data_IF_496181502458
#
_entry.id   IF_496181502458
#
_cell.length_a   1.000
_cell.length_b   1.000
_cell.length_c   1.000
_cell.angle_alpha   90.00
_cell.angle_beta   90.00
_cell.angle_gamma   90.00
#
_symmetry.space_group_name_H-M   'P 1'
#
loop_
_entity.id
_entity.type
_entity.pdbx_description
1 polymer ?
#
# COMPACT_ATOMS: atom_id res chain seq x y z
N UNK A 1 3.57 35.49 -39.83
CA UNK A 1 3.96 35.55 -38.17
C UNK A 1 4.07 34.02 -38.08
N UNK A 2 5.86 33.54 -37.97
CA UNK A 2 5.79 32.78 -37.67
C UNK A 2 5.59 32.26 -36.19
N UNK A 3 4.66 31.47 -36.00
CA UNK A 3 4.76 30.68 -34.62
C UNK A 3 5.90 30.26 -34.49
N UNK A 4 6.56 30.67 -32.99
CA UNK A 4 7.80 30.22 -32.72
C UNK A 4 7.90 29.11 -31.78
N UNK A 5 7.89 27.73 -32.54
CA UNK A 5 7.92 26.52 -31.62
C UNK A 5 8.42 26.51 -30.37
N UNK A 6 7.36 26.38 -29.11
CA UNK A 6 8.93 26.39 -28.16
C UNK A 6 9.35 24.92 -28.24
N UNK A 7 10.58 24.82 -27.84
CA UNK A 7 11.52 23.79 -28.15
C UNK A 7 11.39 23.53 -26.59
N UNK A 8 10.55 22.44 -26.29
CA UNK A 8 10.34 22.05 -25.34
C UNK A 8 11.67 21.09 -25.24
N UNK A 9 12.16 20.97 -24.14
CA UNK A 9 13.66 20.56 -24.10
C UNK A 9 13.18 18.54 -24.33
N UNK A 10 13.77 17.77 -24.47
CA UNK A 10 13.21 16.26 -24.51
C UNK A 10 14.76 15.51 -23.93
N UNK A 11 14.38 14.74 -23.10
CA UNK A 11 15.47 13.32 -22.29
C UNK A 11 14.96 12.40 -22.93
N UNK A 12 15.67 11.39 -23.33
CA UNK A 12 15.67 10.37 -24.12
C UNK A 12 16.30 9.72 -22.71
N UNK A 13 15.73 8.75 -22.30
CA UNK A 13 16.40 7.32 -21.26
C UNK A 13 15.42 5.71 -21.90
N UNK A 14 16.45 4.76 -21.11
CA UNK A 14 15.88 3.59 -21.12
C UNK A 14 14.74 3.34 -20.56
N UNK A 15 14.20 3.59 -19.15
CA UNK A 15 13.31 3.68 -18.35
C UNK A 15 12.56 5.30 -18.17
N UNK A 16 11.41 5.56 -17.96
CA UNK A 16 11.25 6.23 -17.44
C UNK A 16 10.40 6.09 -15.99
N UNK A 17 10.49 7.05 -15.05
CA UNK A 17 9.60 6.56 -14.12
C UNK A 17 9.49 7.59 -13.18
N UNK A 18 7.49 7.54 -12.41
CA UNK A 18 6.50 8.86 -11.88
C UNK A 18 6.83 8.67 -10.65
N UNK A 19 7.52 9.45 -10.17
CA UNK A 19 7.55 9.45 -8.45
C UNK A 19 8.57 8.57 -7.72
N UNK A 20 9.38 9.68 -7.14
CA UNK A 20 10.88 9.28 -6.24
C UNK A 20 9.98 8.55 -4.42
N UNK A 21 9.09 7.43 -4.74
CA UNK A 21 8.73 6.75 -3.67
C UNK A 21 9.00 5.75 -3.31
N UNK A 22 8.75 4.50 -2.64
CA UNK A 22 9.22 3.45 -2.31
C UNK A 22 9.16 2.88 -3.81
N UNK A 23 7.69 2.20 -4.19
CA UNK A 23 8.51 1.46 -5.43
C UNK A 23 9.16 2.25 -6.63
N UNK A 24 8.94 3.16 -7.21
CA UNK A 24 9.67 4.08 -7.99
C UNK A 24 11.51 3.89 -7.31
N UNK A 25 11.88 4.12 -6.17
CA UNK A 25 12.95 3.79 -5.94
C UNK A 25 13.69 2.71 -6.23
N UNK A 26 13.30 1.47 -5.56
CA UNK A 26 13.58 0.41 -5.65
C UNK A 26 13.23 0.24 -7.54
N UNK A 27 12.47 0.38 -8.07
CA UNK A 27 12.41 0.41 -9.66
C UNK A 27 13.58 0.52 -10.14
N UNK A 28 13.90 2.13 -9.92
CA UNK A 28 15.83 2.92 -10.49
C UNK A 28 16.63 2.15 -9.88
N UNK A 29 16.51 1.56 -8.96
CA UNK A 29 17.98 1.42 -8.42
C UNK A 29 18.09 0.11 -9.42
N UNK A 30 17.14 -0.83 -9.31
CA UNK A 30 17.82 -2.19 -9.95
C UNK A 30 17.73 -1.90 -11.55
N UNK A 31 16.63 -1.33 -12.38
CA UNK A 31 17.62 -0.94 -13.61
C UNK A 31 18.66 0.43 -14.09
N UNK A 32 19.00 1.14 -13.12
CA UNK A 32 19.89 1.79 -13.61
C UNK A 32 21.04 0.78 -12.67
N UNK A 33 21.45 0.57 -11.76
CA UNK A 33 21.78 -0.93 -11.35
C UNK A 33 22.48 -1.67 -12.08
N UNK A 34 21.71 -2.21 -13.46
CA UNK A 34 22.07 -3.28 -14.43
C UNK A 34 22.84 -1.88 -15.32
N UNK A 35 22.69 -1.06 -15.54
CA UNK A 35 23.84 -0.05 -16.43
C UNK A 35 22.74 0.57 -17.19
N UNK A 36 21.03 0.95 -16.90
CA UNK A 36 20.37 1.44 -18.08
C UNK A 36 20.23 2.71 -17.50
N UNK A 37 19.92 3.99 -18.60
CA UNK A 37 19.55 5.15 -18.17
C UNK A 37 18.26 5.51 -17.79
N UNK A 38 18.14 5.38 -16.74
CA UNK A 38 17.16 5.81 -15.94
C UNK A 38 16.75 7.45 -15.16
N UNK A 39 15.74 7.74 -15.68
CA UNK A 39 14.95 8.67 -14.86
C UNK A 39 13.99 8.86 -14.15
N UNK A 40 13.78 9.30 -12.68
CA UNK A 40 12.59 9.52 -11.96
C UNK A 40 12.10 10.92 -12.28
N UNK A 41 10.83 11.03 -12.52
CA UNK A 41 10.22 12.32 -12.25
C UNK A 41 9.64 12.34 -10.74
N UNK A 42 10.04 13.55 -10.43
CA UNK A 42 9.68 13.72 -8.92
C UNK A 42 9.00 15.18 -8.81
N UNK A 43 7.91 15.49 -8.30
CA UNK A 43 6.94 16.22 -8.30
C UNK A 43 7.28 17.32 -7.10
N UNK A 44 7.91 16.92 -5.92
CA UNK A 44 8.47 17.44 -4.57
C UNK A 44 9.80 18.03 -5.21
N UNK A 45 10.12 19.43 -4.96
CA UNK A 45 11.21 19.50 -4.62
C UNK A 45 12.40 18.76 -4.01
N UNK A 46 13.81 18.66 -4.30
CA UNK A 46 14.90 17.59 -3.91
C UNK A 46 14.41 17.91 -1.58
N UNK A 47 14.22 18.88 -1.28
CA UNK A 47 14.52 18.98 -0.09
C UNK A 47 12.99 18.47 0.67
N UNK A 48 11.90 18.21 -0.03
CA UNK A 48 10.63 17.43 0.34
C UNK A 48 10.23 16.27 0.05
N UNK A 49 11.31 15.75 -0.84
CA UNK A 49 11.06 14.93 -1.75
C UNK A 49 11.16 13.09 -1.03
N UNK A 50 10.68 12.71 -0.38
CA UNK A 50 10.87 11.16 0.38
C UNK A 50 9.57 12.20 1.26
N UNK A 51 8.99 13.17 1.55
CA UNK A 51 8.74 13.24 2.49
C UNK A 51 6.86 13.11 2.65
N UNK A 52 6.86 11.93 2.97
CA UNK A 52 5.13 11.31 2.48
C UNK A 52 4.57 10.86 3.84
N UNK A 53 3.00 10.48 3.79
CA UNK A 53 2.13 10.66 4.78
C UNK A 53 2.49 8.89 5.26
N UNK A 54 2.94 8.35 6.49
CA UNK A 54 2.92 7.03 6.87
C UNK A 54 2.43 6.72 8.21
N UNK A 55 2.19 5.65 8.56
CA UNK A 55 2.20 5.19 10.26
C UNK A 55 3.62 4.99 10.73
N UNK A 56 4.83 4.72 9.86
CA UNK A 56 6.01 4.36 9.97
C UNK A 56 6.51 3.40 10.50
N UNK A 57 5.38 2.53 10.74
CA UNK A 57 5.95 1.17 11.07
C UNK A 57 6.18 0.44 10.01
N UNK A 58 7.30 -0.57 10.06
CA UNK A 58 7.72 -0.97 8.94
C UNK A 58 8.49 -2.23 9.83
N UNK A 59 7.33 -3.51 9.06
CA UNK A 59 7.55 -4.83 9.46
C UNK A 59 8.19 -5.76 8.27
N UNK A 60 9.41 -6.68 9.00
CA UNK A 60 9.83 -7.81 8.13
C UNK A 60 11.17 -6.76 7.67
N UNK A 61 11.68 -5.44 8.29
CA UNK A 61 12.50 -5.25 7.75
C UNK A 61 14.48 -5.89 7.36
N UNK A 62 13.99 -7.05 7.31
CA UNK A 62 15.08 -7.91 6.78
C UNK A 62 14.65 -8.58 5.92
N UNK A 63 13.74 -8.74 5.53
CA UNK A 63 13.02 -9.30 4.23
C UNK A 63 13.00 -8.46 2.96
N UNK A 64 13.89 -6.73 2.69
CA UNK A 64 13.16 -5.95 1.31
C UNK A 64 14.23 -6.49 0.14
N UNK A 65 13.89 -5.90 -0.88
CA UNK A 65 14.92 -6.87 -2.13
C UNK A 65 16.05 -5.60 -1.40
N UNK A 66 17.17 -6.61 -2.52
CA UNK A 66 19.21 -6.20 -1.92
C UNK A 66 19.39 -4.98 -2.64
N UNK A 67 18.20 -4.76 -3.50
CA UNK A 67 18.67 -3.47 -4.94
C UNK A 67 18.59 -2.05 -4.03
N UNK A 68 18.37 -1.81 -2.99
CA UNK A 68 18.76 -0.92 -1.87
C UNK A 68 19.42 -1.42 -0.08
N UNK A 69 20.41 -1.82 -0.06
CA UNK A 69 21.10 -2.50 0.97
C UNK A 69 20.52 -2.06 2.74
N UNK A 70 19.71 -2.77 3.21
CA UNK A 70 19.24 -2.47 4.53
C UNK A 70 20.04 -1.30 5.21
N UNK A 71 21.81 -1.52 5.16
CA UNK A 71 22.49 -0.73 5.73
C UNK A 71 22.37 1.17 5.54
N UNK A 72 21.80 0.78 4.23
CA UNK A 72 21.15 2.43 3.60
C UNK A 72 20.52 2.88 4.23
N UNK A 73 19.53 2.31 4.52
CA UNK A 73 17.76 2.31 5.30
C UNK A 73 18.02 2.40 6.94
N UNK A 74 18.91 1.51 7.80
CA UNK A 74 19.10 1.41 9.00
C UNK A 74 19.21 2.86 9.56
N UNK A 75 19.64 3.97 9.10
CA UNK A 75 19.87 5.43 9.84
C UNK A 75 18.65 5.76 9.78
N UNK A 76 17.59 5.57 9.29
CA UNK A 76 16.01 6.03 9.51
C UNK A 76 15.38 5.21 10.15
N UNK A 77 15.57 4.44 11.07
CA UNK A 77 15.20 3.45 12.08
C UNK A 77 15.21 3.99 13.62
N UNK A 78 14.27 4.94 13.60
CA UNK A 78 14.07 5.21 15.01
C UNK A 78 13.54 4.46 16.25
N UNK A 79 13.23 3.20 16.29
CA UNK A 79 12.84 2.26 16.89
C UNK A 79 12.86 1.11 16.73
N UNK A 80 13.58 0.28 17.49
CA UNK A 80 14.01 -1.48 16.93
C UNK A 80 13.48 -2.07 17.91
N UNK A 81 13.29 -1.14 19.11
CA UNK A 81 12.13 -2.06 20.40
C UNK A 81 10.96 -2.69 20.49
N UNK A 82 10.56 -2.11 19.16
CA UNK A 82 9.19 -2.50 19.33
C UNK A 82 8.73 -4.09 19.18
N UNK A 83 8.00 -4.91 19.64
CA UNK A 83 7.98 -6.24 19.99
C UNK A 83 6.80 -6.63 19.79
N UNK A 84 5.63 -6.09 19.71
CA UNK A 84 4.32 -6.76 19.85
C UNK A 84 3.19 -5.27 19.47
N UNK A 85 1.86 -5.75 18.85
CA UNK A 85 1.28 -4.87 18.89
C UNK A 85 0.15 -5.03 19.97
N UNK A 86 -0.24 -3.44 20.33
CA UNK A 86 -1.36 -3.22 21.72
C UNK A 86 -2.41 -2.82 20.86
N UNK A 87 -3.95 -3.74 21.04
CA UNK A 87 -5.03 -3.48 20.68
C UNK A 87 -5.83 -3.03 21.80
N UNK A 88 -6.29 -1.37 22.24
CA UNK A 88 -6.90 -1.09 22.88
C UNK A 88 -8.51 -0.93 22.38
N UNK A 89 -9.74 -1.64 23.28
CA UNK A 89 -10.79 -1.76 23.00
C UNK A 89 -11.41 -1.14 24.32
N UNK A 90 -11.54 0.32 24.16
CA UNK A 90 -12.22 0.77 25.44
C UNK A 90 -13.81 0.47 25.25
N UNK A 91 -14.22 0.40 24.52
CA UNK A 91 -15.87 -0.23 24.50
C UNK A 91 -16.38 -1.26 25.19
N UNK A 92 -15.21 -2.51 25.43
CA UNK A 92 -15.44 -3.54 26.51
C UNK A 92 -14.17 -3.66 27.94
N UNK A 93 -13.87 -2.49 27.70
CA UNK A 93 -12.25 -2.18 28.70
C UNK A 93 -11.35 -3.46 28.78
N UNK A 94 -10.84 -3.72 27.50
CA UNK A 94 -10.07 -4.86 27.14
C UNK A 94 -8.91 -4.46 26.49
N UNK A 95 -7.56 -4.38 26.64
CA UNK A 95 -6.53 -4.72 26.15
C UNK A 95 -6.06 -5.81 25.68
N UNK A 96 -5.10 -6.46 24.37
CA UNK A 96 -4.63 -6.90 23.96
C UNK A 96 -3.33 -7.10 23.36
N UNK A 97 -2.35 -7.56 23.63
CA UNK A 97 -1.21 -7.40 23.41
C UNK A 97 -0.77 -8.88 22.38
N UNK A 98 -0.83 -8.40 21.30
CA UNK A 98 -0.27 -9.20 20.47
C UNK A 98 1.26 -9.42 19.78
N UNK A 99 1.83 -10.57 20.11
CA UNK A 99 3.38 -10.49 19.43
C UNK A 99 3.56 -9.97 17.93
N UNK A 100 4.08 -9.89 17.07
CA UNK A 100 4.38 -9.44 15.70
C UNK A 100 5.43 -10.12 15.24
N UNK A 101 5.63 -11.02 15.03
CA UNK A 101 7.22 -12.28 14.54
C UNK A 101 7.73 -11.52 13.50
N UNK A 102 8.79 -11.21 13.51
CA UNK A 102 9.88 -10.60 12.76
C UNK A 102 10.76 -9.64 13.22
N UNK A 103 11.30 -9.03 12.31
CA UNK A 103 11.74 -7.06 12.67
C UNK A 103 10.58 -6.38 12.64
N UNK A 104 10.44 -5.71 13.95
CA UNK A 104 9.59 -4.46 13.46
C UNK A 104 10.63 -3.34 13.95
N UNK A 105 10.08 -2.40 12.79
CA UNK A 105 10.57 -1.12 13.51
C UNK A 105 9.89 0.35 13.01
N UNK A 106 10.02 1.50 14.12
CA UNK A 106 9.39 2.45 13.82
C UNK A 106 10.46 3.50 13.00
N UNK A 107 10.37 3.82 11.97
CA UNK A 107 10.78 4.77 11.12
C UNK A 107 10.27 6.26 11.09
N UNK A 108 11.53 7.16 11.07
CA UNK A 108 11.39 8.32 10.41
C UNK A 108 11.07 8.40 8.95
N UNK A 109 10.18 8.48 8.86
CA UNK A 109 9.56 8.17 6.92
C UNK A 109 10.02 9.22 5.76
N UNK A 110 10.54 9.95 6.26
CA UNK A 110 11.03 11.45 5.88
C UNK A 110 12.55 10.68 5.70
N UNK A 111 13.28 10.77 6.39
CA UNK A 111 15.30 10.21 6.65
C UNK A 111 14.51 8.90 5.57
N UNK A 112 13.46 8.34 6.20
CA UNK A 112 13.47 6.61 5.30
C UNK A 112 13.66 7.19 3.50
N UNK A 113 12.75 8.14 3.43
CA UNK A 113 12.45 8.55 1.47
C UNK A 113 14.03 8.99 1.28
N UNK A 114 14.44 9.80 1.41
CA UNK A 114 15.34 10.53 1.33
C UNK A 114 16.80 9.43 0.96
N UNK A 115 16.85 8.28 2.18
CA UNK A 115 17.53 7.34 1.49
C UNK A 115 17.15 6.59 0.99
N UNK A 116 15.87 5.70 0.21
CA UNK A 116 15.89 5.23 -0.77
C UNK A 116 16.03 6.10 -2.12
N UNK A 117 15.82 7.22 -1.91
CA UNK A 117 15.98 8.26 -3.14
C UNK A 117 17.84 8.67 -3.38
N UNK A 118 18.59 8.52 -2.19
CA UNK A 118 20.09 8.00 -1.77
C UNK A 118 20.42 6.63 -2.29
N UNK A 119 20.11 5.55 -2.53
CA UNK A 119 20.14 4.53 -2.59
C UNK A 119 19.79 4.06 -4.04
N UNK A 120 18.60 4.93 -4.99
CA UNK A 120 18.61 4.97 -6.34
C UNK A 120 19.60 6.11 -7.34
N UNK A 121 19.96 6.95 -6.24
CA UNK A 121 20.99 7.83 -7.24
C UNK A 121 22.11 7.10 -6.99
N UNK A 122 23.28 6.53 -6.11
CA UNK A 122 23.87 5.28 -6.11
C UNK A 122 24.16 4.33 -7.26
N UNK A 123 22.70 4.09 -7.18
CA UNK A 123 22.81 2.94 -8.51
C UNK A 123 22.60 3.58 -9.89
N UNK A 124 22.61 4.62 -10.21
CA UNK A 124 22.78 5.60 -11.12
C UNK A 124 22.11 6.35 -11.45
N UNK A 125 20.59 6.15 -10.78
CA UNK A 125 19.35 6.79 -11.58
C UNK A 125 19.85 8.16 -11.59
N UNK A 126 18.93 8.79 -12.30
CA UNK A 126 18.87 10.43 -12.07
C UNK A 126 17.62 10.87 -11.63
N UNK A 127 17.18 11.64 -10.94
CA UNK A 127 15.95 12.15 -10.35
C UNK A 127 15.93 13.59 -10.91
N UNK A 128 15.28 13.96 -11.60
CA UNK A 128 14.35 15.17 -11.74
C UNK A 128 13.57 15.55 -10.57
N UNK A 129 14.10 16.57 -9.86
CA UNK A 129 12.62 17.03 -8.98
C UNK A 129 12.08 18.42 -9.76
N UNK A 130 10.80 18.72 -9.11
CA UNK A 130 9.84 19.89 -9.07
C UNK A 130 9.35 19.66 -10.81
N UNK A 131 8.99 18.65 -10.75
CA UNK A 131 8.52 17.78 -12.47
C UNK A 131 7.32 17.03 -11.74
N UNK A 132 6.10 17.98 -12.65
CA UNK A 132 5.32 17.69 -12.31
C UNK A 132 4.83 17.01 -13.80
N UNK A 133 4.72 15.56 -13.80
CA UNK A 133 3.74 14.69 -14.77
C UNK A 133 2.99 15.15 -15.19
N UNK A 134 2.01 15.28 -16.59
CA UNK A 134 0.74 15.95 -17.16
C UNK A 134 0.25 15.22 -18.09
N UNK A 135 0.79 14.22 -18.60
CA UNK A 135 0.40 13.17 -19.87
C UNK A 135 1.33 12.10 -20.16
N UNK A 136 0.85 11.39 -20.64
CA UNK A 136 2.04 10.20 -21.52
C UNK A 136 1.83 10.70 -22.74
N UNK A 137 3.18 9.89 -23.27
CA UNK A 137 3.97 9.48 -24.92
C UNK A 137 3.30 8.63 -25.55
N UNK A 138 2.35 8.45 -26.16
CA UNK A 138 1.97 7.19 -26.62
C UNK A 138 1.66 7.16 -28.43
N UNK A 139 1.90 5.84 -29.03
CA UNK A 139 1.45 5.47 -30.11
C UNK A 139 1.42 4.16 -30.52
N UNK A 140 0.61 3.65 -30.00
CA UNK A 140 0.10 1.86 -29.84
C UNK A 140 0.65 1.46 -28.61
N UNK A 141 1.46 1.98 -28.09
CA UNK A 141 2.24 1.70 -26.61
C UNK A 141 2.65 3.03 -26.13
N UNK A 142 2.46 3.11 -25.10
CA UNK A 142 3.53 4.31 -24.10
C UNK A 142 4.39 4.47 -24.35
N UNK A 143 5.04 5.65 -24.46
CA UNK A 143 6.55 5.42 -24.86
C UNK A 143 6.96 7.06 -24.53
N UNK A 144 6.80 7.60 -23.60
CA UNK A 144 7.56 8.78 -22.60
C UNK A 144 6.23 9.42 -21.89
N UNK A 145 6.49 10.51 -21.22
CA UNK A 145 5.91 11.42 -20.45
C UNK A 145 5.89 12.98 -21.44
N UNK A 146 4.88 12.86 -20.87
CA UNK A 146 4.78 14.89 -20.76
C UNK A 146 4.74 15.44 -19.73
N UNK A 147 5.85 16.64 -19.51
CA UNK A 147 5.78 16.91 -17.75
C UNK A 147 6.35 18.57 -17.62
N UNK A 148 6.21 19.01 -16.87
CA UNK A 148 6.67 20.54 -16.34
C UNK A 148 7.65 20.42 -15.61
N UNK A 149 7.96 20.77 -15.97
CA UNK A 149 9.89 20.90 -14.93
C UNK A 149 10.12 22.27 -14.44
N UNK A 150 10.20 22.68 -13.43
CA UNK A 150 10.77 24.04 -13.08
C UNK A 150 9.82 25.42 -13.86
N UNK A 151 8.55 24.69 -13.98
CA UNK A 151 7.43 25.79 -15.07
C UNK A 151 7.96 25.79 -16.29
N UNK A 152 8.95 24.98 -17.13
CA UNK A 152 9.32 24.37 -18.45
C UNK A 152 8.42 23.06 -18.80
N UNK A 153 8.00 23.35 -20.31
CA UNK A 153 7.67 21.78 -20.21
C UNK A 153 8.76 20.80 -21.01
N UNK A 154 9.04 19.96 -20.72
CA UNK A 154 9.60 18.95 -20.96
C UNK A 154 8.99 17.81 -21.38
N UNK A 155 9.36 16.96 -22.16
CA UNK A 155 9.21 15.70 -22.54
C UNK A 155 9.97 14.66 -22.35
N UNK A 156 10.00 13.35 -21.81
CA UNK A 156 10.29 11.86 -21.62
C UNK A 156 10.27 11.32 -22.88
N UNK A 157 11.16 10.68 -23.66
CA UNK A 157 11.20 9.33 -24.53
C UNK A 157 12.05 8.29 -24.04
N UNK A 158 10.62 7.19 -23.54
CA UNK A 158 11.57 6.12 -22.93
C UNK A 158 10.89 4.88 -23.73
N UNK A 159 11.86 3.73 -23.63
CA UNK A 159 10.92 2.74 -23.88
C UNK A 159 10.03 1.85 -22.95
N UNK A 160 10.40 2.15 -22.09
CA UNK A 160 9.52 1.92 -20.43
C UNK A 160 8.78 2.92 -19.95
N UNK A 161 7.97 3.06 -19.13
CA UNK A 161 7.33 3.64 -18.24
C UNK A 161 6.76 2.95 -17.10
N UNK A 162 7.44 3.47 -16.31
CA UNK A 162 6.74 2.62 -14.76
C UNK A 162 6.06 4.08 -13.83
N UNK A 163 4.43 3.75 -13.46
CA UNK A 163 3.54 4.29 -12.84
C UNK A 163 4.33 3.82 -11.28
N UNK A 164 4.96 4.54 -10.32
CA UNK A 164 5.30 4.51 -8.93
C UNK A 164 4.65 6.10 -8.56
N UNK A 165 3.50 6.81 -9.01
CA UNK A 165 2.92 7.71 -8.64
C UNK A 165 2.01 7.79 -7.56
N UNK A 166 2.06 6.87 -6.94
CA UNK A 166 0.96 6.34 -5.65
C UNK A 166 -0.39 6.55 -6.24
N UNK A 167 -1.52 6.68 -4.95
CA UNK A 167 -2.52 5.74 -4.63
C UNK A 167 -3.55 6.78 -5.40
N UNK A 168 -3.30 7.87 -5.99
CA UNK A 168 -4.02 9.09 -6.82
C UNK A 168 -2.98 9.24 -8.54
N UNK A 169 -2.48 8.49 -8.55
CA UNK A 169 -2.04 8.49 -10.25
C UNK A 169 -2.92 8.88 -11.21
N UNK A 170 -2.32 9.84 -12.25
CA UNK A 170 -3.51 10.26 -13.51
C UNK A 170 -3.15 9.60 -14.29
N UNK A 171 -2.25 8.99 -14.75
CA UNK A 171 -1.29 8.37 -15.86
C UNK A 171 -2.27 7.18 -16.12
N UNK A 172 -2.83 6.07 -15.12
CA UNK A 172 -3.72 5.42 -15.92
C UNK A 172 -5.34 5.76 -16.68
N UNK A 173 -5.35 7.31 -16.08
CA UNK A 173 -6.63 8.08 -16.81
C UNK A 173 -6.36 8.36 -18.04
N UNK A 174 -4.59 8.96 -18.16
CA UNK A 174 -4.11 9.50 -19.52
C UNK A 174 -3.62 8.64 -20.39
N UNK A 175 -3.45 7.75 -20.05
CA UNK A 175 -2.45 6.09 -21.39
C UNK A 175 -4.04 5.73 -21.67
N UNK A 176 -4.09 5.39 -22.95
CA UNK A 176 -4.88 4.38 -23.69
C UNK A 176 -4.74 3.03 -23.19
N UNK A 177 -5.31 2.53 -22.05
CA UNK A 177 -4.87 1.51 -22.01
C UNK A 177 -5.97 0.45 -22.49
N UNK A 178 -7.41 0.67 -23.32
CA UNK A 178 -8.26 -0.04 -23.77
C UNK A 178 -8.01 -1.44 -24.77
N UNK A 179 -6.92 -1.43 -24.95
CA UNK A 179 -6.15 -2.51 -26.07
C UNK A 179 -5.68 -3.66 -25.10
N UNK A 180 -5.37 -3.87 -23.93
CA UNK A 180 -4.81 -4.14 -22.54
C UNK A 180 -5.52 -4.52 -21.82
N UNK A 181 -5.23 -5.73 -21.10
CA UNK A 181 -5.77 -6.17 -19.84
C UNK A 181 -6.08 -5.02 -18.37
N UNK A 182 -5.29 -4.07 -18.33
CA UNK A 182 -4.88 -3.49 -17.40
C UNK A 182 -6.53 -3.47 -16.59
N UNK A 183 -6.31 -3.24 -15.32
CA UNK A 183 -7.16 -3.41 -14.35
C UNK A 183 -7.76 -1.72 -14.25
N UNK A 184 -8.76 -0.75 -14.50
CA UNK A 184 -8.77 0.40 -14.55
C UNK A 184 -10.33 0.83 -13.99
N UNK A 185 -10.78 -0.72 -13.47
CA UNK A 185 -11.78 -0.55 -12.03
C UNK A 185 -11.25 0.48 -10.77
N UNK A 186 -11.72 1.93 -11.17
CA UNK A 186 -10.79 2.40 -9.69
C UNK A 186 -12.22 2.83 -9.13
N UNK A 187 -12.76 3.08 -7.74
CA UNK A 187 -13.49 4.15 -7.61
C UNK A 187 -13.03 4.69 -5.75
N UNK A 188 -13.75 5.53 -5.55
CA UNK A 188 -13.45 6.08 -4.43
C UNK A 188 -13.68 4.70 -2.87
N UNK A 189 -14.46 3.92 -3.16
CA UNK A 189 -14.51 2.91 -2.24
C UNK A 189 -13.64 2.06 -2.13
N UNK A 190 -12.59 2.30 -2.86
CA UNK A 190 -11.57 1.12 -2.90
C UNK A 190 -10.42 1.89 -1.87
N UNK A 191 -10.70 2.89 -1.38
CA UNK A 191 -9.66 3.93 -0.55
C UNK A 191 -9.91 4.03 0.62
N UNK A 192 -8.53 4.13 1.81
CA UNK A 192 -8.69 4.86 2.88
C UNK A 192 -8.44 5.91 2.76
N UNK A 193 -9.05 7.20 3.04
CA UNK A 193 -8.28 8.38 3.94
C UNK A 193 -7.82 8.36 5.22
N UNK A 194 -6.30 8.53 5.22
CA UNK A 194 -5.37 8.81 6.39
C UNK A 194 -4.63 10.35 6.80
N UNK A 195 -4.67 10.40 8.27
CA UNK A 195 -4.32 11.49 8.74
C UNK A 195 -3.15 11.12 9.89
N UNK A 196 -2.09 11.73 9.99
CA UNK A 196 -1.25 11.70 11.29
C UNK A 196 -0.20 13.23 11.46
N UNK A 197 -0.20 13.10 12.55
CA UNK A 197 1.21 13.98 13.45
C UNK A 197 2.27 13.74 14.26
N UNK A 198 3.10 14.26 14.04
CA UNK A 198 3.98 13.58 14.44
C UNK A 198 4.33 14.17 15.92
N UNK A 199 3.75 13.97 17.37
CA UNK A 199 3.99 14.55 18.27
C UNK A 199 4.92 13.91 19.58
N UNK A 200 5.91 15.22 19.97
CA UNK A 200 6.49 15.50 21.14
C UNK A 200 6.42 15.71 22.51
N UNK A 201 6.72 14.92 23.43
CA UNK A 201 6.24 14.90 24.45
C UNK A 201 7.56 14.98 25.50
N UNK A 202 7.25 15.66 26.52
CA UNK A 202 8.17 15.80 27.49
C UNK A 202 8.58 14.94 28.02
N UNK A 203 7.55 13.97 28.83
CA UNK A 203 7.94 12.75 29.34
C UNK A 203 8.05 11.38 28.90
N UNK A 204 8.48 10.68 28.89
CA UNK A 204 8.43 9.24 28.40
C UNK A 204 6.83 8.53 28.41
N UNK A 205 6.80 7.85 27.55
CA UNK A 205 5.35 6.78 27.00
C UNK A 205 6.42 5.48 27.77
N UNK A 206 5.01 5.16 28.50
CA UNK A 206 5.23 3.77 29.01
C UNK A 206 5.37 2.79 28.21
N UNK A 207 5.03 3.00 26.99
CA UNK A 207 4.10 1.72 25.83
C UNK A 207 5.11 2.13 25.05
N UNK A 208 6.39 2.38 24.76
CA UNK A 208 7.56 2.86 23.52
C UNK A 208 8.11 1.38 23.14
N UNK A 209 7.51 0.24 23.29
CA UNK A 209 8.06 -1.52 23.19
C UNK A 209 6.69 -1.72 22.09
N UNK A 210 5.63 -0.86 22.13
CA UNK A 210 4.19 -1.17 21.39
C UNK A 210 3.86 -0.59 20.47
N UNK A 211 3.44 -0.99 19.07
CA UNK A 211 2.40 -0.21 18.38
C UNK A 211 1.20 -0.69 18.87
N UNK A 212 0.63 0.82 19.24
CA UNK A 212 -0.52 1.06 20.01
C UNK A 212 -1.83 1.20 18.63
N UNK A 213 -2.81 0.14 18.39
CA UNK A 213 -4.03 0.39 17.93
C UNK A 213 -5.32 0.46 18.23
N UNK A 214 -6.25 1.52 17.83
CA UNK A 214 -7.48 1.27 18.73
C UNK A 214 -8.79 1.83 17.19
N UNK A 215 -9.79 1.41 17.86
CA UNK A 215 -10.92 1.05 16.74
C UNK A 215 -11.48 2.70 16.54
N UNK A 216 -11.80 2.94 15.49
CA UNK A 216 -12.48 4.58 15.24
C UNK A 216 -13.91 3.96 15.69
N UNK A 217 -14.32 5.43 16.22
CA UNK A 217 -15.81 5.11 16.72
C UNK A 217 -16.82 5.18 15.93
N UNK A 218 -16.80 5.34 14.15
CA UNK A 218 -17.92 5.27 13.43
C UNK A 218 -17.37 4.74 12.23
N UNK A 219 -16.77 5.12 11.48
CA UNK A 219 -16.19 3.75 10.44
C UNK A 219 -15.17 2.78 10.20
N UNK A 220 -15.30 2.31 9.62
CA UNK A 220 -14.36 0.91 9.45
C UNK A 220 -12.98 1.67 9.54
N UNK A 221 -11.97 1.32 10.35
CA UNK A 221 -11.00 2.31 10.84
C UNK A 221 -10.13 1.81 12.02
N UNK A 222 -8.88 2.41 12.05
CA UNK A 222 -7.95 2.61 13.01
C UNK A 222 -7.46 3.83 13.78
N UNK A 223 -7.30 4.07 15.14
CA UNK A 223 -6.11 5.32 15.42
C UNK A 223 -4.93 4.11 15.57
N UNK A 224 -3.56 4.67 15.11
CA UNK A 224 -2.66 4.13 15.83
C UNK A 224 -2.17 4.86 16.44
N UNK A 225 -1.08 4.63 17.30
CA UNK A 225 0.16 5.42 18.14
C UNK A 225 1.28 5.02 17.97
N UNK A 226 2.25 5.07 17.26
CA UNK A 226 3.80 4.55 16.84
C UNK A 226 4.54 5.38 17.70
N UNK A 227 5.56 4.73 18.41
CA UNK A 227 6.73 5.54 19.33
C UNK A 227 8.03 5.53 18.51
N UNK A 228 7.95 6.43 17.75
CA UNK A 228 9.53 6.76 16.96
C UNK A 228 10.76 6.31 17.79
N UNK A 229 10.63 6.87 19.14
CA UNK A 229 10.97 7.37 20.16
C UNK A 229 10.22 6.97 21.67
N UNK A 230 10.60 7.36 22.72
CA UNK A 230 9.89 7.16 23.76
C UNK A 230 9.09 8.63 24.05
N UNK A 231 10.06 10.00 23.44
CA UNK A 231 8.98 10.66 23.51
C UNK A 231 8.15 11.78 22.11
N UNK A 232 9.05 10.69 21.32
CA UNK A 232 8.39 11.33 19.58
C UNK A 232 7.35 10.10 19.25
N UNK A 233 6.29 10.39 19.19
CA UNK A 233 4.81 9.30 18.75
C UNK A 233 4.48 10.17 17.66
N UNK A 234 3.92 8.98 16.20
CA UNK A 234 3.30 9.03 14.92
C UNK A 234 2.26 8.65 15.39
N UNK A 235 1.36 9.62 15.44
CA UNK A 235 -0.16 9.43 16.17
C UNK A 235 -1.39 9.69 14.56
N UNK A 236 -2.08 8.90 14.53
CA UNK A 236 -2.60 9.15 13.09
C UNK A 236 -4.28 7.90 13.34
N UNK A 237 -4.67 8.35 12.23
CA UNK A 237 -5.62 7.42 11.97
C UNK A 237 -6.53 7.38 10.36
N UNK A 238 -6.99 6.46 10.38
CA UNK A 238 -7.29 6.24 8.82
C UNK A 238 -8.65 5.23 8.78
N UNK A 239 -9.29 5.68 8.07
CA UNK A 239 -10.70 5.34 7.70
C UNK A 239 -11.25 5.19 5.92
N UNK A 240 -12.30 4.55 5.96
CA UNK A 240 -12.77 4.43 4.21
C UNK A 240 -13.13 5.50 3.82
N UNK A 241 -12.89 5.92 2.67
CA UNK A 241 -12.62 7.45 1.55
C UNK A 241 -14.38 7.53 1.46
N UNK A 242 -15.83 7.24 2.85
CA UNK A 242 -16.62 7.51 2.82
C UNK A 242 -17.48 8.78 3.48
N UNK A 243 -15.90 9.25 4.55
CA UNK A 243 -16.47 10.04 5.68
C UNK A 243 -15.74 11.59 4.84
N UNK A 244 -15.98 12.57 5.48
CA UNK A 244 -15.52 13.87 5.22
C UNK A 244 -14.22 13.56 5.71
N UNK A 245 -12.90 14.16 5.09
CA UNK A 245 -11.55 14.16 5.52
C UNK A 245 -11.25 15.16 6.54
N UNK A 246 -12.05 16.10 7.01
CA UNK A 246 -12.15 16.70 8.25
C UNK A 246 -12.38 16.06 9.41
N UNK A 247 -13.40 14.83 9.09
CA UNK A 247 -13.44 14.34 10.87
C UNK A 247 -12.19 13.59 10.98
N UNK A 248 -11.59 13.10 10.02
CA UNK A 248 -9.84 12.44 11.00
C UNK A 248 -9.64 13.42 11.70
N UNK A 249 -9.35 15.04 11.38
CA UNK A 249 -8.28 15.70 12.50
C UNK A 249 -9.13 15.76 13.81
N UNK A 250 -10.47 15.87 13.33
CA UNK A 250 -11.13 16.14 14.43
C UNK A 250 -11.54 14.94 15.67
N UNK A 251 -11.02 13.92 15.01
CA UNK A 251 -11.15 12.74 15.72
C UNK A 251 -9.89 12.33 15.99
N UNK A 252 -9.32 12.61 15.39
CA UNK A 252 -7.70 12.21 16.39
C UNK A 252 -7.35 13.55 17.41
N UNK A 253 -7.86 14.24 17.27
CA UNK A 253 -7.52 15.56 18.42
C UNK A 253 -8.53 15.45 19.77
N UNK A 254 -9.71 14.92 18.99
CA UNK A 254 -10.80 14.58 20.54
C UNK A 254 -10.08 12.84 21.19
N UNK A 255 -9.31 12.22 20.55
CA UNK A 255 -8.36 11.14 21.10
C UNK A 255 -7.44 11.15 22.00
N UNK A 256 -6.56 12.11 21.14
CA UNK A 256 -5.56 12.91 21.78
C UNK A 256 -5.70 13.94 23.41
N UNK A 257 -6.72 14.06 23.25
CA UNK A 257 -7.38 14.93 24.46
C UNK A 257 -7.61 13.98 25.47
N UNK A 258 -7.96 12.86 25.45
CA UNK A 258 -8.38 11.77 26.12
C UNK A 258 -7.26 11.30 26.62
N UNK A 259 -6.03 11.35 26.06
CA UNK A 259 -4.48 10.70 26.56
C UNK A 259 -3.80 11.52 27.19
N UNK A 260 -3.60 11.49 28.39
CA UNK A 260 -2.70 12.33 29.75
C UNK A 260 -1.25 12.43 28.76
N UNK A 261 -0.76 11.46 28.49
CA UNK A 261 0.69 11.09 28.39
C UNK A 261 1.22 12.14 26.89
N UNK A 262 -0.30 12.43 26.09
CA UNK A 262 -0.11 12.78 24.61
C UNK A 262 -0.49 14.46 24.71
N UNK A 263 -1.33 14.80 25.46
CA UNK A 263 -2.53 15.59 25.33
C UNK A 263 -1.95 17.17 25.34
N UNK A 264 -0.79 17.27 25.91
CA UNK A 264 -0.01 18.81 25.88
C UNK A 264 0.90 18.58 25.25
N UNK A 265 1.02 17.49 23.93
CA UNK A 265 2.36 17.26 22.88
C UNK A 265 2.61 18.43 22.15
N UNK A 266 3.65 18.50 21.77
CA UNK A 266 3.87 19.75 20.20
C UNK A 266 3.92 18.67 18.87
N UNK A 267 2.67 19.53 18.34
CA UNK A 267 3.02 18.63 16.97
C UNK A 267 4.02 19.12 16.30
N UNK A 268 5.11 18.51 16.04
CA UNK A 268 6.38 18.72 15.09
C UNK A 268 5.98 18.75 13.38
N UNK A 269 5.10 17.51 12.98
CA UNK A 269 4.73 17.71 11.90
C UNK A 269 3.62 17.04 11.88
N UNK A 270 2.39 16.98 10.21
CA UNK A 270 1.32 16.36 9.86
C UNK A 270 1.11 16.53 8.71
N UNK A 271 0.46 15.31 8.00
CA UNK A 271 0.20 14.89 6.62
C UNK A 271 -1.05 14.21 6.73
N UNK A 272 -2.00 14.36 5.05
CA UNK A 272 -3.04 13.65 5.19
C UNK A 272 -2.51 12.70 3.60
N UNK A 273 -3.05 11.49 3.77
CA UNK A 273 -2.61 10.89 1.90
C UNK A 273 -4.11 10.11 2.13
N UNK A 274 -4.55 9.47 0.66
CA UNK A 274 -5.33 9.11 0.62
C UNK A 274 -4.25 7.42 0.25
N UNK A 275 -4.52 6.11 0.54
CA UNK A 275 -4.10 4.82 0.14
C UNK A 275 -5.16 4.32 -0.19
N UNK A 276 -4.94 3.02 -1.09
CA UNK A 276 -5.71 1.90 -1.40
C UNK A 276 -5.96 1.07 -0.76
N UNK A 277 -7.27 0.63 -0.41
CA UNK A 277 -7.59 -0.37 0.80
C UNK A 277 -8.37 -1.41 -0.49
N UNK A 278 -7.75 -2.13 -1.18
CA UNK A 278 -8.47 -2.73 -2.48
C UNK A 278 -7.32 -4.54 -2.52
N UNK A 279 -8.10 -5.22 -3.37
CA UNK A 279 -6.78 -6.33 -3.56
C UNK A 279 -5.97 -5.62 -4.54
N UNK A 280 -4.94 -6.04 -5.28
CA UNK A 280 -3.92 -5.52 -6.50
C UNK A 280 -4.72 -5.47 -7.46
N UNK A 281 -4.27 -4.71 -8.01
CA UNK A 281 -4.70 -4.92 -9.65
C UNK A 281 -4.23 -5.73 -10.32
N UNK A 282 -5.42 -6.61 -10.82
CA UNK A 282 -5.33 -8.17 -11.10
C UNK A 282 -4.46 -8.08 -12.61
N UNK A 283 -4.25 -7.03 -13.43
CA UNK A 283 -3.31 -6.52 -14.12
C UNK A 283 -2.91 -5.23 -14.05
N UNK A 284 -2.02 -4.92 -13.62
CA UNK A 284 -1.02 -3.79 -14.14
C UNK A 284 0.24 -3.11 -15.06
N UNK A 285 -0.40 -4.06 -16.19
CA UNK A 285 1.30 -3.99 -17.25
C UNK A 285 0.01 -3.25 -18.46
N UNK A 286 0.73 -2.79 -19.47
CA UNK A 286 0.31 -2.51 -20.92
C UNK A 286 1.38 -2.07 -21.62
N UNK A 287 1.14 -2.46 -23.41
CA UNK A 287 2.28 -2.36 -23.65
C UNK A 287 3.43 -0.73 -23.41
N UNK A 288 4.19 -1.32 -23.12
CA UNK A 288 5.36 0.20 -22.38
C UNK A 288 5.01 0.57 -21.16
N UNK A 289 4.31 -0.04 -20.43
CA UNK A 289 3.50 1.19 -19.22
C UNK A 289 3.30 -0.58 -18.09
N UNK A 290 4.31 0.34 -17.02
CA UNK A 290 3.51 -1.09 -15.58
C UNK A 290 3.15 0.39 -14.97
N UNK A 291 2.10 -0.34 -13.61
CA UNK A 291 1.92 0.13 -12.22
C UNK A 291 2.31 -0.29 -11.60
N UNK A 292 3.60 0.56 -10.54
CA UNK A 292 3.83 -0.35 -9.11
C UNK A 292 2.91 0.41 -7.92
N UNK A 293 3.56 -0.63 -6.50
CA UNK A 293 3.24 0.48 -5.20
C UNK A 293 1.85 0.77 -5.36
N UNK A 294 1.22 1.49 -4.52
CA UNK A 294 0.16 2.45 -4.57
C UNK A 294 -0.74 2.48 -5.75
N UNK A 295 -0.19 3.02 -6.64
CA UNK A 295 -0.91 3.23 -8.31
C UNK A 295 -1.14 1.65 -8.98
N UNK A 296 -1.33 0.82 -8.10
CA UNK A 296 -1.69 -0.84 -8.63
C UNK A 296 -2.19 -1.29 -7.26
N UNK A 297 -2.50 -0.72 -6.46
CA UNK A 297 -2.98 -1.16 -4.98
C UNK A 297 -2.43 -2.23 -4.29
N UNK A 298 -1.18 -1.92 -4.17
CA UNK A 298 0.02 -2.82 -3.42
C UNK A 298 0.04 -2.52 -1.97
N UNK A 299 -0.90 -2.39 -1.73
CA UNK A 299 -1.08 -2.02 -0.12
C UNK A 299 -1.90 -3.19 0.14
N UNK A 300 -1.57 -3.55 1.64
CA UNK A 300 -2.25 -4.77 2.32
C UNK A 300 -3.43 -3.72 2.89
N UNK A 301 -5.02 -4.54 2.51
CA UNK A 301 -6.15 -3.63 1.72
C UNK A 301 -6.28 -3.94 3.90
N UNK A 302 -6.37 -4.48 4.58
CA UNK A 302 -6.24 -4.88 5.86
C UNK A 302 -5.70 -4.24 6.78
N UNK A 303 -4.73 -3.28 7.21
CA UNK A 303 -3.35 -3.10 7.85
C UNK A 303 -2.99 -1.84 7.08
N UNK A 304 -3.11 -1.61 5.97
CA UNK A 304 -2.44 -0.08 5.10
C UNK A 304 -1.15 0.01 4.94
N UNK A 305 -0.47 -1.28 5.21
CA UNK A 305 0.75 -1.18 5.15
C UNK A 305 1.44 -1.61 3.90
N UNK A 306 2.01 -0.86 3.08
CA UNK A 306 2.57 -0.76 1.71
C UNK A 306 4.18 -0.38 1.54
N UNK A 307 4.80 -0.12 2.49
CA UNK A 307 6.47 -0.27 2.11
C UNK A 307 6.77 -1.52 1.43
N UNK A 308 6.78 -2.81 2.06
CA UNK A 308 7.10 -4.28 1.43
C UNK A 308 6.86 -4.21 0.01
N UNK A 309 5.28 -3.97 -0.05
CA UNK A 309 4.58 -4.65 -1.16
C UNK A 309 5.20 -3.77 -2.23
N UNK A 310 5.31 -2.50 -1.99
CA UNK A 310 5.88 -1.39 -3.15
C UNK A 310 7.31 -1.28 -3.62
N UNK A 311 8.27 -2.08 -2.62
CA UNK A 311 9.48 -2.55 -3.00
C UNK A 311 9.57 -3.64 -3.84
N UNK A 312 8.87 -4.62 -3.40
CA UNK A 312 9.37 -6.01 -3.96
C UNK A 312 8.65 -5.56 -5.63
N UNK A 313 7.55 -4.89 -5.61
CA UNK A 313 6.79 -5.00 -7.16
C UNK A 313 7.31 -3.58 -7.71
N UNK A 314 8.42 -2.94 -7.16
CA UNK A 314 8.90 -1.97 -7.66
C UNK A 314 10.45 -3.01 -8.60
N UNK A 315 10.78 -4.14 -8.32
CA UNK A 315 12.21 -4.14 -8.17
C UNK A 315 11.89 -5.35 -9.30
N UNK A 316 10.34 -6.23 -9.13
CA UNK A 316 9.66 -6.77 -9.99
C UNK A 316 9.24 -6.69 -11.16
N UNK A 317 9.30 -5.04 -11.26
CA UNK A 317 8.25 -4.23 -12.51
C UNK A 317 10.09 -3.71 -13.21
N UNK A 318 10.99 -3.45 -12.33
CA UNK A 318 12.23 -2.91 -13.45
C UNK A 318 13.15 -4.53 -14.09
N UNK A 319 13.12 -5.62 -13.37
CA UNK A 319 13.35 -6.58 -13.50
C UNK A 319 12.84 -7.14 -14.90
N UNK A 320 11.40 -7.01 -15.00
CA UNK A 320 10.70 -7.12 -16.33
C UNK A 320 11.03 -6.12 -17.22
N UNK A 321 10.96 -4.63 -17.03
CA UNK A 321 11.62 -3.97 -17.80
C UNK A 321 12.73 -3.92 -18.61
N UNK A 322 13.91 -4.69 -17.86
CA UNK A 322 15.09 -4.93 -18.49
C UNK A 322 14.98 -5.87 -19.29
N UNK A 323 14.47 -7.19 -19.23
CA UNK A 323 14.19 -8.64 -20.48
C UNK A 323 13.59 -8.07 -21.70
N UNK A 324 12.59 -6.96 -21.10
CA UNK A 324 12.02 -5.78 -22.19
C UNK A 324 12.88 -5.39 -23.00
N UNK A 325 13.51 -4.12 -22.48
CA UNK A 325 14.33 -3.71 -22.94
C UNK A 325 15.77 -4.56 -23.67
N UNK A 326 15.90 -5.97 -23.45
CA UNK A 326 17.05 -6.92 -24.04
C UNK A 326 16.29 -7.83 -24.90
N UNK A 327 15.40 -8.01 -25.43
CA UNK A 327 14.76 -8.31 -25.95
C UNK A 327 13.81 -7.63 -27.22
N UNK A 328 13.75 -6.40 -27.02
CA UNK A 328 12.97 -5.46 -27.91
C UNK A 328 12.05 -4.98 -27.98
N UNK A 329 11.23 -6.22 -27.23
CA UNK A 329 9.46 -6.28 -27.44
C UNK A 329 9.01 -6.14 -25.90
N UNK A 330 8.49 -5.04 -26.25
CA UNK A 330 7.66 -3.92 -24.56
C UNK A 330 6.44 -4.25 -25.01
N UNK A 331 5.84 -5.18 -25.36
CA UNK A 331 3.93 -5.63 -25.52
C UNK A 331 3.60 -6.04 -24.39
N UNK A 332 2.46 -6.66 -24.02
CA UNK A 332 2.08 -7.08 -22.70
C UNK A 332 2.33 -7.79 -22.18
N UNK A 333 2.47 -8.95 -23.50
CA UNK A 333 3.00 -10.32 -22.69
C UNK A 333 3.87 -10.94 -22.35
N UNK A 334 4.93 -9.76 -22.93
CA UNK A 334 6.17 -9.80 -22.51
C UNK A 334 6.35 -9.19 -20.79
N UNK A 335 5.59 -8.44 -20.54
CA UNK A 335 5.48 -7.79 -19.66
C UNK A 335 5.05 -8.09 -18.59
N UNK A 336 4.15 -9.59 -18.76
CA UNK A 336 3.44 -10.17 -18.21
C UNK A 336 3.50 -10.87 -17.13
N UNK A 337 4.65 -11.22 -16.78
CA UNK A 337 5.70 -12.23 -15.61
C UNK A 337 6.02 -11.02 -14.40
N UNK A 338 5.77 -9.47 -14.47
CA UNK A 338 5.30 -9.09 -13.68
C UNK A 338 4.06 -9.26 -12.98
N UNK A 339 3.56 -9.59 -13.50
CA UNK A 339 2.27 -9.82 -12.98
C UNK A 339 2.03 -11.07 -12.02
N UNK A 340 2.33 -12.00 -12.54
CA UNK A 340 2.23 -13.56 -12.29
C UNK A 340 3.31 -13.08 -10.50
N UNK A 341 4.43 -12.78 -10.71
CA UNK A 341 5.64 -12.38 -9.61
C UNK A 341 4.55 -11.37 -8.46
N UNK A 342 4.23 -10.71 -9.39
CA UNK A 342 3.40 -9.61 -7.69
C UNK A 342 2.08 -10.58 -6.82
N UNK A 343 1.11 -11.76 -7.74
CA UNK A 343 0.51 -12.67 -7.48
C UNK A 343 1.05 -13.72 -6.87
N UNK A 344 2.26 -14.00 -7.06
CA UNK A 344 2.56 -15.36 -6.50
C UNK A 344 3.30 -14.86 -5.01
N UNK A 345 4.10 -13.72 -4.78
CA UNK A 345 4.59 -13.44 -3.57
C UNK A 345 3.28 -12.83 -2.44
N UNK A 346 2.72 -12.10 -3.00
CA UNK A 346 1.69 -11.03 -2.12
C UNK A 346 -0.08 -10.94 -2.82
N UNK A 347 0.04 -11.10 -3.86
CA UNK A 347 -1.30 -10.28 -4.46
C UNK A 347 -2.46 -10.92 -4.45
N UNK A 348 -2.05 -12.50 -4.76
CA UNK A 348 -2.99 -13.53 -4.01
C UNK A 348 -3.23 -13.30 -2.89
N UNK A 349 -2.66 -13.44 -1.48
CA UNK A 349 -3.08 -13.32 -0.67
C UNK A 349 -3.22 -12.37 -0.13
N UNK A 350 -3.39 -10.68 -0.42
CA UNK A 350 -3.88 -9.75 -0.45
C UNK A 350 -5.39 -9.40 -1.04
N UNK A 351 -5.52 -10.50 -2.09
CA UNK A 351 -7.07 -10.06 -3.15
C UNK A 351 -7.94 -10.97 -1.51
N UNK A 352 -7.25 -12.23 -1.05
CA UNK A 352 -7.91 -13.17 0.05
C UNK A 352 -8.43 -11.95 1.05
N UNK A 353 -7.23 -11.29 1.52
CA UNK A 353 -7.34 -10.13 2.81
C UNK A 353 -8.60 -9.33 2.20
N UNK A 354 -9.01 -8.49 1.03
CA UNK A 354 -9.49 -8.11 0.55
C UNK A 354 -11.26 -8.08 0.92
N UNK A 355 -11.79 -9.62 0.86
CA UNK A 355 -12.50 -10.15 1.49
C UNK A 355 -12.92 -9.88 2.65
N UNK A 356 -11.91 -9.92 3.59
CA UNK A 356 -12.61 -9.10 5.00
C UNK A 356 -11.81 -7.96 5.29
N UNK A 357 -11.71 -6.67 5.02
CA UNK A 357 -11.76 -5.79 4.46
C UNK A 357 -12.97 -5.28 4.04
N UNK A 358 -14.08 -6.21 2.84
CA UNK A 358 -15.04 -5.62 2.69
C UNK A 358 -16.28 -6.23 3.81
N UNK A 359 -16.16 -7.58 4.55
CA UNK A 359 -17.09 -7.86 5.30
C UNK A 359 -16.69 -6.56 6.46
N UNK A 360 -16.00 -6.14 6.94
CA UNK A 360 -15.96 -4.63 8.00
C UNK A 360 -16.28 -4.04 7.61
N UNK A 361 -16.93 -3.30 5.73
CA UNK A 361 -17.67 -2.62 5.59
C UNK A 361 -19.55 -3.01 5.38
N UNK A 362 -19.50 -3.52 5.86
CA UNK A 362 -20.80 -4.46 6.31
C UNK A 362 -21.36 -4.25 7.58
N UNK A 363 -20.79 -4.32 8.36
CA UNK A 363 -21.00 -3.79 9.60
C UNK A 363 -20.71 -3.03 10.74
N UNK A 364 -21.61 -2.68 11.79
CA UNK A 364 -21.24 -1.34 12.35
C UNK A 364 -19.61 -1.62 13.50
N UNK A 365 -19.11 -0.46 13.90
CA UNK A 365 -17.87 -0.91 14.89
C UNK A 365 -18.01 -1.66 15.86
N UNK A 366 -19.44 -1.21 16.91
CA UNK A 366 -19.83 -2.32 17.68
C UNK A 366 -19.72 -3.55 18.02
N UNK A 367 -20.28 -3.83 16.90
CA UNK A 367 -20.69 -5.57 16.24
C UNK A 367 -19.16 -5.43 16.01
N UNK A 368 -17.76 -5.33 15.51
CA UNK A 368 -16.88 -5.84 14.67
C UNK A 368 -16.17 -6.04 16.09
N UNK A 369 -16.01 -4.77 17.08
CA UNK A 369 -15.66 -4.86 18.55
C UNK A 369 -15.82 -6.18 19.33
N UNK A 370 -17.23 -6.00 19.27
CA UNK A 370 -17.56 -7.21 19.99
C UNK A 370 -17.40 -8.75 19.71
N UNK A 371 -17.42 -8.83 18.36
CA UNK A 371 -16.70 -9.97 18.16
C UNK A 371 -15.71 -10.13 18.05
N UNK A 372 -14.46 -8.95 17.90
CA UNK A 372 -12.89 -9.36 18.59
C UNK A 372 -12.57 -9.62 19.69
N UNK A 373 -13.59 -8.60 20.96
CA UNK A 373 -13.33 -9.22 21.86
C UNK A 373 -14.00 -10.59 22.51
N UNK A 374 -14.82 -11.08 21.83
CA UNK A 374 -15.37 -12.56 22.11
C UNK A 374 -14.38 -13.49 21.44
N UNK A 375 -13.29 -13.14 20.60
CA UNK A 375 -12.56 -14.21 19.41
C UNK A 375 -11.07 -14.64 20.61
N UNK A 376 -10.82 -15.24 20.96
CA UNK A 376 -9.18 -15.61 21.58
C UNK A 376 -8.15 -15.37 20.21
N UNK A 377 -7.82 -13.59 20.15
CA UNK A 377 -7.04 -12.89 19.48
C UNK A 377 -5.75 -13.58 19.33
N UNK A 378 -5.42 -13.89 20.36
CA UNK A 378 -3.79 -14.52 20.63
C UNK A 378 -3.47 -15.44 19.26
N UNK A 379 -4.45 -16.44 19.75
CA UNK A 379 -4.03 -18.20 18.75
C UNK A 379 -4.62 -17.52 17.86
N UNK A 380 -6.00 -16.47 17.34
CA UNK A 380 -5.87 -16.19 15.72
C UNK A 380 -5.21 -15.01 15.23
N UNK A 381 -4.10 -14.47 15.84
CA UNK A 381 -2.92 -14.02 15.51
C UNK A 381 -1.89 -14.99 14.95
N UNK A 382 -1.18 -15.59 15.94
CA UNK A 382 -0.76 -16.41 15.49
C UNK A 382 -0.93 -17.83 14.51
N UNK A 383 -1.99 -18.03 14.54
CA UNK A 383 -2.80 -18.84 13.03
C UNK A 383 -2.57 -17.95 11.76
N UNK A 384 -2.82 -16.92 11.56
CA UNK A 384 -3.29 -16.00 10.68
C UNK A 384 -1.48 -15.18 10.48
N UNK A 385 -0.50 -15.34 11.21
CA UNK A 385 0.86 -15.25 10.64
C UNK A 385 1.40 -16.70 10.52
N UNK A 386 1.20 -17.92 11.02
CA UNK A 386 1.82 -19.14 10.78
C UNK A 386 1.39 -19.50 9.33
N UNK A 387 0.72 -18.58 8.69
CA UNK A 387 -0.19 -19.16 7.38
C UNK A 387 -0.79 -20.69 7.88
N UNK A 388 -1.02 -20.94 8.77
CA UNK A 388 -2.36 -22.26 9.60
C UNK A 388 -3.69 -21.68 9.24
N UNK A 389 -4.43 -22.01 8.10
CA UNK A 389 -6.10 -21.98 8.55
C UNK A 389 -6.54 -22.94 9.43
N UNK A 390 -5.80 -23.98 9.59
CA UNK A 390 -6.63 -24.44 10.24
C UNK A 390 -6.56 -24.18 12.26
N UNK A 391 -7.76 -23.61 12.33
CA UNK A 391 -8.36 -23.19 13.36
C UNK A 391 -8.53 -24.62 14.20
N UNK A 392 -8.20 -25.25 14.86
CA UNK A 392 -8.87 -26.74 15.48
C UNK A 392 -9.91 -26.53 16.33
N UNK A 393 -10.43 -27.63 15.98
CA UNK A 393 -12.09 -27.72 16.17
C UNK A 393 -12.52 -27.66 17.67
N UNK A 394 -11.83 -27.43 18.86
CA UNK A 394 -12.32 -27.20 20.04
C UNK A 394 -11.99 -25.42 20.36
N UNK A 395 -11.08 -25.06 19.09
CA UNK A 395 -11.17 -23.37 19.23
C UNK A 395 -12.21 -22.77 18.49
N UNK A 396 -12.89 -23.04 17.91
CA UNK A 396 -14.40 -23.34 17.31
C UNK A 396 -15.76 -23.04 18.39
N UNK A 397 -15.48 -24.37 18.84
CA UNK A 397 -16.62 -24.41 20.20
C UNK A 397 -16.48 -23.26 20.72
N UNK A 398 -14.87 -23.22 21.57
CA UNK A 398 -14.98 -22.21 22.60
C UNK A 398 -15.21 -20.71 22.30
N UNK A 399 -14.91 -20.74 21.04
CA UNK A 399 -15.41 -19.37 20.59
C UNK A 399 -16.70 -19.17 20.10
N UNK A 400 -17.47 -20.12 19.88
CA UNK A 400 -18.86 -19.94 19.40
C UNK A 400 -19.92 -19.99 20.85
N UNK A 401 -19.28 -20.49 21.96
CA UNK A 401 -20.01 -20.23 22.95
C UNK A 401 -19.56 -19.01 24.03
N UNK A 402 -18.43 -18.04 23.75
CA UNK A 402 -18.33 -16.97 23.92
C UNK A 402 -18.84 -15.85 23.15
N UNK A 403 -19.15 -16.04 22.27
CA UNK A 403 -19.62 -15.04 20.82
C UNK A 403 -21.06 -15.28 21.11
N UNK A 404 -21.98 -16.16 22.15
CA UNK A 404 -23.50 -16.24 21.97
C UNK A 404 -24.22 -15.09 21.74
N UNK A 405 -23.60 -13.92 22.14
CA UNK A 405 -24.12 -12.70 21.63
C UNK A 405 -24.04 -11.86 20.18
N UNK A 406 -23.01 -12.99 19.69
CA UNK A 406 -22.83 -12.36 18.30
C UNK A 406 -23.08 -13.78 17.32
N UNK A 407 -23.80 -14.54 17.51
CA UNK A 407 -23.90 -15.60 16.65
C UNK A 407 -24.18 -15.39 15.28
N UNK A 408 -25.10 -14.87 14.54
CA UNK A 408 -25.14 -14.00 13.02
C UNK A 408 -23.62 -13.58 12.61
N UNK A 409 -23.20 -12.77 13.11
CA UNK A 409 -21.72 -12.16 12.89
C UNK A 409 -20.92 -13.30 12.38
N UNK A 410 -20.77 -13.99 13.65
CA UNK A 410 -19.52 -15.39 13.57
C UNK A 410 -20.17 -16.31 12.53
N UNK A 411 -21.34 -16.43 12.39
CA UNK A 411 -21.73 -17.40 11.03
C UNK A 411 -21.33 -16.43 9.85
N UNK A 412 -21.56 -15.21 9.69
CA UNK A 412 -21.06 -14.81 8.49
C UNK A 412 -19.45 -14.22 7.94
N UNK A 413 -18.86 -14.32 9.16
CA UNK A 413 -17.65 -14.29 9.30
C UNK A 413 -17.03 -15.84 8.55
N UNK A 414 -17.60 -16.99 9.34
CA UNK A 414 -17.32 -18.20 8.55
C UNK A 414 -17.47 -18.42 7.38
N UNK A 415 -18.66 -17.74 6.73
CA UNK A 415 -19.06 -18.05 5.26
C UNK A 415 -17.78 -17.16 4.67
N UNK A 416 -17.69 -15.89 5.21
CA UNK A 416 -16.91 -14.65 4.30
C UNK A 416 -15.31 -15.80 4.37
N UNK A 417 -14.97 -16.39 5.09
CA UNK A 417 -13.69 -17.00 5.27
C UNK A 417 -13.86 -17.73 4.06
N UNK A 418 -15.07 -19.05 3.51
CA UNK A 418 -15.02 -20.04 2.85
C UNK A 418 -14.78 -19.58 1.69
N UNK A 419 -15.44 -18.32 1.36
CA UNK A 419 -15.08 -17.06 -0.08
C UNK A 419 -13.83 -16.60 -0.30
N UNK A 420 -13.45 -16.29 0.90
CA UNK A 420 -11.81 -15.62 0.86
C UNK A 420 -11.06 -17.07 0.42
N UNK A 421 -11.29 -18.32 1.10
CA UNK A 421 -10.31 -19.56 0.44
C UNK A 421 -10.82 -20.05 -1.04
N UNK A 422 -11.85 -19.71 -1.18
CA UNK A 422 -11.97 -19.84 -3.07
C UNK A 422 -11.56 -18.82 -3.47
N UNK A 423 -11.54 -17.96 -3.47
CA UNK A 423 -10.82 -16.71 -3.95
C UNK A 423 -9.39 -16.86 -4.49
N UNK A 424 -8.68 -17.36 -2.95
CA UNK A 424 -7.40 -17.66 -2.60
C UNK A 424 -6.53 -18.59 -3.93
N UNK A 425 -7.95 -20.12 -3.71
CA UNK A 425 -7.64 -20.83 -4.78
C UNK A 425 -7.75 -20.64 -5.91
N UNK A 426 -8.56 -19.40 -6.70
CA UNK A 426 -8.76 -18.77 -7.43
C UNK A 426 -7.43 -17.96 -8.02
N UNK A 427 -6.72 -17.47 -7.10
CA UNK A 427 -5.62 -16.68 -7.71
C UNK A 427 -4.29 -17.51 -7.55
N UNK A 428 -4.16 -18.38 -7.15
CA UNK A 428 -3.13 -19.49 -7.28
C UNK A 428 -3.42 -20.00 -9.09
N UNK A 429 -4.21 -19.93 -9.21
CA UNK A 429 -4.32 -20.64 -11.15
C UNK A 429 -4.62 -19.06 -11.67
N UNK A 430 -3.65 -17.96 -11.44
CA UNK A 430 -3.32 -16.68 -12.25
C UNK A 430 -2.81 -17.09 -13.53
N UNK A 431 -3.33 -16.73 -14.69
CA UNK A 431 -3.13 -17.14 -16.14
C UNK A 431 -1.48 -16.72 -16.08
N UNK A 432 -0.60 -17.84 -16.97
CA UNK A 432 0.73 -17.40 -17.59
C UNK A 432 1.23 -16.37 -18.97
N UNK A 433 -0.34 -15.84 -19.42
CA UNK A 433 -0.09 -15.25 -20.33
C UNK A 433 -1.51 -14.06 -20.20
N UNK A 434 -1.78 -13.08 -20.91
CA UNK A 434 -2.76 -12.31 -20.87
C UNK A 434 -4.04 -12.84 -21.94
N UNK A 435 -3.84 -13.87 -23.18
CA UNK A 435 -4.77 -14.58 -23.49
C UNK A 435 -6.08 -15.05 -22.44
N UNK A 436 -5.43 -15.88 -21.04
CA UNK A 436 -6.12 -16.54 -20.66
C UNK A 436 -7.08 -15.82 -19.49
N UNK A 437 -6.78 -14.77 -19.60
CA UNK A 437 -7.11 -13.22 -18.30
C UNK A 437 -8.40 -13.54 -18.49
N UNK A 438 -9.06 -12.51 -19.48
CA UNK A 438 -10.66 -12.35 -19.89
C UNK A 438 -11.36 -13.70 -18.98
N UNK A 439 -11.13 -15.31 -19.45
CA UNK A 439 -11.83 -16.11 -18.82
C UNK A 439 -11.61 -16.12 -17.14
N UNK A 440 -10.21 -15.57 -16.59
CA UNK A 440 -10.00 -16.21 -15.58
C UNK A 440 -11.11 -14.78 -14.69
N UNK A 441 -11.04 -13.65 -15.35
CA UNK A 441 -11.20 -12.57 -14.68
C UNK A 441 -12.94 -13.12 -14.76
N UNK A 442 -13.60 -13.32 -15.06
CA UNK A 442 -14.90 -13.42 -15.18
C UNK A 442 -15.41 -14.69 -14.40
N UNK A 443 -14.38 -15.49 -13.83
CA UNK A 443 -14.85 -16.55 -12.52
C UNK A 443 -14.40 -15.65 -11.66
N UNK A 444 -12.94 -14.57 -11.39
CA UNK A 444 -13.34 -14.06 -10.44
C UNK A 444 -14.39 -12.78 -10.00
N UNK A 445 -14.67 -12.74 -10.98
CA UNK A 445 -16.41 -11.44 -10.69
C UNK A 445 -17.18 -12.14 -10.14
N UNK A 446 -17.39 -13.44 -10.68
CA UNK A 446 -18.73 -14.45 -9.98
C UNK A 446 -17.96 -14.86 -8.76
N UNK A 447 -17.11 -15.02 -8.15
CA UNK A 447 -16.59 -15.00 -6.99
C UNK A 447 -16.51 -13.96 -6.07
N UNK A 448 -16.69 -12.82 -6.62
CA UNK A 448 -16.31 -11.24 -6.19
C UNK A 448 -17.91 -11.18 -5.40
N UNK A 449 -18.97 -11.79 -6.83
CA UNK A 449 -20.40 -11.78 -6.41
C UNK A 449 -20.67 -12.13 -5.22
N UNK A 450 -20.16 -13.73 -5.18
CA UNK A 450 -20.43 -14.56 -4.09
C UNK A 450 -19.84 -13.45 -2.47
N UNK A 451 -19.40 -12.83 -2.66
CA UNK A 451 -18.53 -11.96 -1.31
C UNK A 451 -19.52 -10.82 -0.73
N UNK A 452 -20.00 -10.54 -1.53
CA UNK A 452 -21.01 -9.81 -1.62
C UNK A 452 -22.19 -10.13 -1.15
N UNK A 453 -22.75 -10.98 -1.83
CA UNK A 453 -24.02 -11.65 -1.36
C UNK A 453 -24.05 -12.64 0.13
N UNK A 454 -22.46 -12.84 0.55
CA UNK A 454 -22.38 -13.12 2.07
C UNK A 454 -22.23 -12.25 2.95
N UNK A 455 -21.67 -11.25 2.71
CA UNK A 455 -20.89 -10.04 3.63
C UNK A 455 -22.54 -9.11 3.58
N UNK A 456 -22.98 -8.99 2.86
CA UNK A 456 -24.43 -7.95 2.39
C UNK A 456 -23.51 -6.40 2.24
N UNK A 457 -22.51 -6.37 1.76
CA UNK A 457 -21.57 -5.05 2.20
C UNK A 457 -22.26 -4.56 -0.22
N UNK A 458 -21.92 -3.31 -0.11
CA UNK A 458 -22.42 -2.86 -0.92
C UNK A 458 -20.84 -2.76 -1.96
N UNK A 459 -21.10 -2.86 -3.14
CA UNK A 459 -20.06 -3.60 -4.16
C UNK A 459 -18.95 -2.47 -4.17
N UNK A 460 -17.56 -3.16 -4.06
CA UNK A 460 -17.15 -2.43 -4.15
C UNK A 460 -15.77 -2.21 -5.46
N UNK A 461 -16.14 -3.01 -6.50
CA UNK A 461 -15.55 -3.23 -7.65
C UNK A 461 -16.65 -3.17 -8.46
#
# INVERSE_FOLDING_TARGET
MTTDGADGHTHTCDVAIVGAGTAGCYAAAVAAGAGYDVVIAERKSEQEAGHIACGDALKGADTFPDAIPKSTLEPAFTNTGVDHGRFEIPQFDTVLDIPVPGELAVIDRWKYGHQLIEGATRAGAEIHYDTVVRDVVQNGRVRGLEAVRENDPVEYEAEIVIDAAGALSILQDKADLSGASFDTNVTYSQFCSAYREIIEVEEPVEWSDALVFKPTERAAGYLWYFPRTSTEINAGLGFQMTEEPMQLVDDLKRDLQRRPELADGRVADKLGAALPTRRPYDSAVAPGFMAVGDAAGHVNPTTGGGIAGAAYAGTYAAEQAIEALETGDHGEATLWEYNKRVMDHFGTRYAALDVYNIFTTAYDVDSLMGLLAALPVQKLSEALYSGSTDVGWWLKIKTALKAAGHVGTLYDLYRTKRVADRLLDHYEDYPDDPDGFEAWQTERDDLMQDVYEVTGADPKY
#
